data_IF_319501316830
#
_entry.id   IF_319501316830
#
_cell.length_a   1.000
_cell.length_b   1.000
_cell.length_c   1.000
_cell.angle_alpha   90.00
_cell.angle_beta   90.00
_cell.angle_gamma   90.00
#
_symmetry.space_group_name_H-M   'P 1'
#
loop_
_entity.id
_entity.type
_entity.pdbx_description
1 polymer ?
#
# COMPACT_ATOMS: atom_id res chain seq x y z
N UNK A 1 7.89 -30.27 16.31
CA UNK A 1 8.66 -30.05 17.66
C UNK A 1 8.32 -28.23 17.05
N UNK A 2 8.61 -27.90 16.19
CA UNK A 2 8.90 -25.97 15.42
C UNK A 2 7.35 -25.26 15.98
N UNK A 3 6.22 -26.05 15.43
CA UNK A 3 5.18 -25.35 16.16
C UNK A 3 5.01 -24.76 17.53
N UNK A 4 5.73 -25.37 18.47
CA UNK A 4 5.51 -25.04 19.82
C UNK A 4 6.39 -24.33 20.45
N UNK A 5 7.70 -24.22 19.57
CA UNK A 5 9.36 -23.16 19.35
C UNK A 5 8.12 -22.03 19.43
N UNK A 6 7.83 -21.84 17.60
CA UNK A 6 6.82 -20.59 17.42
C UNK A 6 6.10 -20.33 18.06
N UNK A 7 5.56 -20.73 18.79
CA UNK A 7 4.06 -20.03 19.55
C UNK A 7 4.43 -19.52 20.74
N UNK A 8 5.50 -19.85 21.54
CA UNK A 8 6.26 -19.10 22.73
C UNK A 8 6.79 -18.18 22.50
N UNK A 9 7.59 -18.15 20.85
CA UNK A 9 8.32 -17.05 20.46
C UNK A 9 7.16 -15.98 20.03
N UNK A 10 6.30 -16.23 19.76
CA UNK A 10 5.34 -15.15 19.33
C UNK A 10 4.87 -14.44 20.50
N UNK A 11 4.88 -15.47 21.94
CA UNK A 11 4.04 -14.99 22.97
C UNK A 11 4.98 -14.40 23.70
N UNK A 12 6.60 -14.67 23.46
CA UNK A 12 7.50 -13.61 23.80
C UNK A 12 7.59 -12.59 23.10
N UNK A 13 7.37 -12.12 21.82
CA UNK A 13 7.21 -11.53 21.73
C UNK A 13 6.22 -10.40 21.68
N UNK A 14 4.76 -10.46 21.66
CA UNK A 14 3.28 -10.08 22.15
C UNK A 14 4.10 -9.69 23.62
N UNK A 15 4.70 -10.08 24.49
CA UNK A 15 4.59 -9.98 26.08
C UNK A 15 5.28 -8.75 26.21
N UNK A 16 7.04 -9.08 24.97
CA UNK A 16 7.77 -8.33 25.69
C UNK A 16 7.56 -7.02 24.75
N UNK A 17 6.35 -7.11 24.25
CA UNK A 17 5.91 -5.37 23.80
C UNK A 17 5.26 -4.54 24.94
N UNK A 18 4.49 -5.73 25.27
CA UNK A 18 3.65 -5.30 26.56
C UNK A 18 4.62 -5.05 27.70
N UNK A 19 5.53 -5.31 27.75
CA UNK A 19 6.59 -5.10 28.95
C UNK A 19 7.45 -3.96 28.73
N UNK A 20 7.59 -3.65 27.43
CA UNK A 20 8.55 -2.30 26.65
C UNK A 20 10.11 -2.70 26.96
N UNK A 21 10.15 -4.39 26.67
CA UNK A 21 11.63 -5.04 26.17
C UNK A 21 11.56 -5.45 24.89
N UNK A 22 12.08 -4.26 24.50
CA UNK A 22 13.30 -4.45 23.31
C UNK A 22 13.70 -5.73 22.70
N UNK A 23 14.78 -6.08 23.46
CA UNK A 23 15.90 -7.53 23.19
C UNK A 23 15.18 -8.41 23.27
N UNK A 24 13.34 -8.55 23.88
CA UNK A 24 13.14 -10.08 23.84
C UNK A 24 12.09 -9.54 22.51
N UNK A 25 11.82 -8.53 22.11
CA UNK A 25 11.14 -8.50 20.75
C UNK A 25 11.95 -8.83 20.12
N UNK A 26 13.00 -8.36 19.42
CA UNK A 26 14.04 -8.42 18.61
C UNK A 26 14.51 -9.83 18.27
N UNK A 27 14.33 -10.43 19.80
CA UNK A 27 14.63 -12.13 19.67
C UNK A 27 13.45 -12.94 18.96
N UNK A 28 12.46 -12.54 19.45
CA UNK A 28 11.21 -13.39 18.44
C UNK A 28 11.16 -12.97 17.22
N UNK A 29 11.74 -11.68 16.91
CA UNK A 29 11.53 -11.28 15.40
C UNK A 29 12.63 -12.13 14.45
N UNK A 30 13.65 -12.06 15.42
CA UNK A 30 15.21 -12.53 14.67
C UNK A 30 14.71 -14.18 14.34
N UNK A 31 13.96 -15.08 15.41
CA UNK A 31 14.01 -16.44 14.89
C UNK A 31 12.75 -16.70 14.28
N UNK A 32 11.37 -15.61 14.12
CA UNK A 32 10.15 -16.10 13.11
C UNK A 32 10.67 -15.81 12.27
N UNK A 33 11.49 -14.69 11.58
CA UNK A 33 12.59 -14.23 10.28
C UNK A 33 12.83 -15.56 9.69
N UNK A 34 13.45 -16.28 10.54
CA UNK A 34 14.57 -17.26 10.14
C UNK A 34 13.67 -18.39 9.51
N UNK A 35 12.69 -19.02 11.02
CA UNK A 35 12.04 -19.82 10.52
C UNK A 35 10.58 -19.74 9.26
N UNK A 36 10.50 -18.51 9.01
CA UNK A 36 9.51 -17.88 8.01
C UNK A 36 10.41 -18.44 6.75
N UNK A 37 11.84 -18.32 6.89
CA UNK A 37 12.82 -18.49 5.55
C UNK A 37 12.99 -19.79 5.12
N UNK A 38 13.53 -20.28 6.61
CA UNK A 38 13.39 -21.99 6.43
C UNK A 38 12.00 -22.76 5.99
N UNK A 39 10.94 -22.01 5.82
CA UNK A 39 9.77 -22.53 5.64
C UNK A 39 9.42 -22.65 4.19
N UNK A 40 10.09 -21.16 3.37
CA UNK A 40 9.95 -21.55 2.23
C UNK A 40 10.83 -22.60 1.67
N UNK A 41 12.43 -22.17 1.89
CA UNK A 41 13.18 -23.13 1.33
C UNK A 41 12.65 -24.93 1.44
N UNK A 42 11.49 -25.24 2.79
CA UNK A 42 11.37 -26.39 2.48
C UNK A 42 10.16 -26.43 2.00
N UNK A 43 9.12 -25.52 0.72
CA UNK A 43 8.39 -25.17 0.22
C UNK A 43 7.07 -25.43 1.32
N UNK A 44 7.20 -24.78 2.28
CA UNK A 44 5.85 -24.88 3.47
C UNK A 44 5.46 -23.81 3.64
N UNK A 45 4.71 -22.82 2.89
CA UNK A 45 4.14 -21.68 1.97
C UNK A 45 3.30 -21.09 3.30
N UNK A 46 2.26 -22.02 3.81
CA UNK A 46 1.09 -22.07 4.97
C UNK A 46 2.18 -21.55 6.09
N UNK A 47 2.90 -22.51 6.53
CA UNK A 47 3.85 -22.05 7.81
C UNK A 47 3.80 -20.69 7.86
N UNK A 48 5.14 -20.67 6.82
CA UNK A 48 5.80 -19.38 6.03
C UNK A 48 4.70 -17.99 6.51
N UNK A 49 3.58 -18.37 5.92
CA UNK A 49 2.49 -17.21 5.76
C UNK A 49 2.23 -17.01 7.22
N UNK A 50 2.11 -18.20 8.27
CA UNK A 50 1.47 -18.06 9.68
C UNK A 50 2.75 -17.25 10.48
N UNK A 51 4.11 -17.49 10.09
CA UNK A 51 5.19 -16.71 10.39
C UNK A 51 4.85 -15.17 10.44
N UNK A 52 4.58 -14.79 9.08
CA UNK A 52 4.32 -13.75 8.78
C UNK A 52 3.34 -12.69 9.53
N UNK A 53 2.07 -13.46 9.63
CA UNK A 53 0.95 -12.59 10.21
C UNK A 53 1.60 -12.85 11.86
N UNK A 54 2.29 -13.57 12.24
CA UNK A 54 3.15 -13.37 13.95
C UNK A 54 3.80 -12.31 13.95
N UNK A 55 4.90 -11.94 12.93
CA UNK A 55 5.85 -10.60 12.66
C UNK A 55 5.24 -9.58 12.77
N UNK A 56 3.53 -9.57 11.74
CA UNK A 56 2.98 -8.14 11.35
C UNK A 56 1.78 -7.86 12.67
N UNK A 57 1.54 -8.70 13.79
CA UNK A 57 1.20 -8.71 14.72
C UNK A 57 1.83 -8.11 16.06
N UNK A 58 3.22 -8.69 16.34
CA UNK A 58 4.41 -8.00 17.16
C UNK A 58 4.12 -6.97 16.32
N UNK A 59 4.51 -6.06 15.20
CA UNK A 59 4.85 -5.13 15.17
C UNK A 59 3.71 -4.35 15.04
N UNK A 60 2.48 -4.61 14.66
CA UNK A 60 1.47 -3.44 15.07
C UNK A 60 1.26 -3.49 16.52
N UNK A 61 1.57 -4.35 17.16
CA UNK A 61 1.26 -3.81 18.77
C UNK A 61 2.28 -3.05 19.13
N UNK A 62 4.05 -3.41 19.10
CA UNK A 62 4.98 -2.64 18.91
C UNK A 62 4.75 -0.87 18.65
N UNK A 63 3.98 -0.65 17.39
CA UNK A 63 3.41 0.29 16.75
C UNK A 63 2.70 1.54 18.00
N UNK A 64 1.63 0.23 18.11
CA UNK A 64 0.56 0.85 19.22
C UNK A 64 1.13 1.06 20.49
N UNK A 65 2.46 0.44 21.02
CA UNK A 65 3.18 0.98 22.22
C UNK A 65 4.17 2.03 21.76
N UNK A 66 4.06 2.49 20.65
CA UNK A 66 5.01 3.75 20.85
C UNK A 66 6.73 3.18 20.46
N UNK A 67 6.34 1.71 20.26
CA UNK A 67 8.01 0.97 20.68
C UNK A 67 8.48 1.16 19.13
N UNK A 68 9.15 2.42 18.64
CA UNK A 68 9.25 2.24 16.86
C UNK A 68 10.93 1.41 16.72
N UNK A 69 11.80 1.15 17.90
CA UNK A 69 12.97 0.33 17.22
C UNK A 69 12.11 -0.91 16.97
N UNK A 70 11.51 -1.34 17.83
CA UNK A 70 10.15 -3.04 17.69
C UNK A 70 9.72 -2.85 16.18
N UNK A 71 9.16 -2.14 16.04
CA UNK A 71 8.39 -1.55 14.45
C UNK A 71 9.24 -1.69 13.90
N UNK A 72 10.16 -0.83 13.68
CA UNK A 72 11.75 -0.88 12.65
C UNK A 72 11.88 -2.83 12.29
N UNK A 73 12.39 -2.96 13.62
CA UNK A 73 12.49 -4.53 13.84
C UNK A 73 11.74 -5.73 12.92
N UNK A 74 9.95 -5.08 12.93
CA UNK A 74 9.52 -5.96 12.51
C UNK A 74 9.23 -6.19 11.16
N UNK A 75 9.78 -4.69 10.16
CA UNK A 75 9.16 -4.32 9.11
C UNK A 75 10.67 -5.15 8.33
N UNK A 76 12.14 -4.96 9.10
CA UNK A 76 13.41 -5.59 8.47
C UNK A 76 13.03 -7.30 8.90
N UNK A 77 12.18 -7.85 9.65
CA UNK A 77 12.10 -9.19 10.05
C UNK A 77 11.36 -9.51 8.63
N UNK A 78 10.14 -8.56 8.41
CA UNK A 78 9.62 -9.17 6.90
C UNK A 78 9.92 -8.88 5.73
N UNK A 79 11.65 -8.10 5.70
CA UNK A 79 12.27 -8.47 4.26
C UNK A 79 13.10 -9.06 4.21
N UNK A 80 13.76 -10.05 5.19
CA UNK A 80 14.03 -11.21 5.12
C UNK A 80 13.37 -12.14 4.35
N UNK A 81 12.20 -12.20 4.89
CA UNK A 81 11.22 -13.23 4.58
C UNK A 81 10.79 -12.61 2.85
N UNK A 82 10.47 -11.34 2.80
CA UNK A 82 10.36 -11.05 1.02
C UNK A 82 11.05 -11.63 0.36
N UNK A 83 12.44 -11.34 0.82
CA UNK A 83 13.90 -11.79 -0.10
C UNK A 83 13.52 -13.16 -0.54
N UNK A 84 13.04 -14.26 -0.16
CA UNK A 84 13.07 -15.18 -0.54
C UNK A 84 11.62 -15.89 -0.55
N UNK A 85 10.33 -15.28 -0.47
CA UNK A 85 9.23 -15.46 -0.97
C UNK A 85 9.56 -15.26 -2.47
N UNK A 86 9.84 -13.93 -3.04
CA UNK A 86 10.17 -13.70 -4.26
C UNK A 86 10.61 -14.50 -5.13
N UNK A 87 12.04 -14.74 -4.34
CA UNK A 87 13.39 -15.76 -5.16
C UNK A 87 12.38 -17.10 -4.84
N UNK A 88 11.56 -17.59 -4.35
CA UNK A 88 10.89 -18.59 -4.48
C UNK A 88 9.60 -18.69 -5.18
N UNK A 89 9.07 -17.37 -5.64
CA UNK A 89 8.11 -17.34 -6.65
C UNK A 89 6.74 -17.93 -5.32
N UNK A 90 6.47 -17.61 -4.40
CA UNK A 90 5.25 -17.82 -3.51
C UNK A 90 4.83 -16.82 -3.22
N UNK A 91 3.82 -16.28 -4.08
CA UNK A 91 2.92 -15.22 -4.02
C UNK A 91 2.14 -14.77 -3.53
N UNK A 92 1.39 -15.73 -2.50
CA UNK A 92 0.36 -15.24 -1.73
C UNK A 92 1.44 -15.01 -0.30
N UNK A 93 2.32 -15.67 -0.52
CA UNK A 93 3.63 -15.29 1.21
C UNK A 93 3.72 -13.80 0.84
N UNK A 94 4.18 -13.62 -0.17
CA UNK A 94 4.73 -12.11 -0.74
C UNK A 94 3.62 -11.15 -0.66
N UNK A 95 2.46 -11.21 -1.29
CA UNK A 95 0.96 -10.65 -0.76
C UNK A 95 0.64 -10.45 0.75
N UNK A 96 0.53 -11.32 1.38
CA UNK A 96 0.91 -11.28 2.65
C UNK A 96 1.81 -10.63 3.42
N UNK A 97 3.25 -10.58 2.94
CA UNK A 97 4.26 -9.75 3.25
C UNK A 97 4.03 -8.29 3.40
N UNK A 98 3.79 -7.82 1.90
CA UNK A 98 3.55 -6.46 1.45
C UNK A 98 2.44 -6.08 1.96
N UNK A 99 1.57 -6.62 2.11
CA UNK A 99 0.15 -5.99 3.03
C UNK A 99 0.32 -5.77 4.60
N UNK A 100 1.28 -6.80 4.80
CA UNK A 100 2.00 -6.43 6.24
C UNK A 100 2.66 -5.29 6.81
N UNK A 101 3.21 -4.69 5.54
CA UNK A 101 4.16 -3.58 5.76
C UNK A 101 2.59 -2.39 5.62
N UNK A 102 2.25 -2.72 4.51
CA UNK A 102 0.77 -1.72 4.58
C UNK A 102 0.04 -1.37 6.05
N UNK A 103 0.14 -2.48 6.83
CA UNK A 103 -0.62 -2.93 8.23
C UNK A 103 0.04 -2.05 9.10
N UNK A 104 1.65 -2.10 8.99
CA UNK A 104 2.11 -1.69 10.14
C UNK A 104 2.28 -0.38 9.87
N UNK A 105 2.68 0.34 9.18
CA UNK A 105 3.13 1.31 7.71
C UNK A 105 1.66 2.47 8.63
N UNK A 106 0.46 2.01 7.93
CA UNK A 106 -1.05 2.44 8.61
C UNK A 106 -0.95 2.62 10.23
N UNK A 107 -0.81 1.55 11.25
CA UNK A 107 -0.75 2.21 12.07
C UNK A 107 -0.20 3.05 13.01
N UNK A 108 1.32 3.23 11.95
CA UNK A 108 2.26 4.11 12.52
C UNK A 108 2.01 5.35 11.81
N UNK A 109 1.47 5.42 11.15
CA UNK A 109 0.69 6.51 10.35
C UNK A 109 0.01 6.97 11.85
N UNK A 110 -0.82 6.30 11.74
CA UNK A 110 -2.11 6.82 12.86
C UNK A 110 -1.34 7.08 14.17
N UNK A 111 -0.24 6.70 14.96
CA UNK A 111 0.52 7.04 15.86
C UNK A 111 1.39 8.40 15.97
N UNK A 112 1.84 8.91 14.89
CA UNK A 112 3.11 9.56 14.51
C UNK A 112 4.21 9.14 14.34
N UNK A 113 4.33 7.92 14.36
CA UNK A 113 5.51 7.42 13.81
C UNK A 113 6.60 7.55 12.97
N UNK A 114 6.87 8.66 12.48
CA UNK A 114 7.25 9.05 11.40
C UNK A 114 8.01 8.28 10.29
N UNK A 115 9.11 7.51 11.26
CA UNK A 115 10.39 7.37 10.80
C UNK A 115 9.75 5.46 10.48
N UNK A 116 8.70 4.86 10.90
CA UNK A 116 8.05 3.55 10.59
C UNK A 116 7.53 3.99 9.44
N UNK A 117 6.51 4.60 9.82
CA UNK A 117 5.84 5.05 8.34
C UNK A 117 6.67 5.15 6.51
N UNK A 118 7.54 5.91 7.23
CA UNK A 118 8.17 6.15 6.25
C UNK A 118 9.21 5.06 5.64
N UNK A 119 9.19 3.98 6.10
CA UNK A 119 10.31 3.05 5.96
C UNK A 119 8.89 1.63 5.43
N UNK A 120 8.36 1.90 6.23
CA UNK A 120 7.04 0.78 5.53
C UNK A 120 7.09 1.59 3.98
N UNK A 121 6.59 2.42 3.29
CA UNK A 121 6.03 2.83 2.43
C UNK A 121 7.30 3.14 1.48
N UNK A 122 8.47 3.37 1.93
CA UNK A 122 10.24 3.19 0.86
C UNK A 122 10.15 1.72 0.27
N UNK A 123 10.22 0.61 1.59
CA UNK A 123 9.92 -0.74 1.07
C UNK A 123 8.75 -1.19 0.46
N UNK A 124 7.47 -0.48 0.07
CA UNK A 124 6.70 -0.91 -0.63
C UNK A 124 6.92 -0.39 -1.83
N UNK A 125 7.37 0.82 -2.11
CA UNK A 125 7.08 1.26 -3.44
C UNK A 125 8.58 0.55 -3.80
N UNK A 126 9.80 0.56 -3.19
CA UNK A 126 10.84 -0.57 -4.02
C UNK A 126 10.17 -1.73 -4.47
N UNK A 127 9.27 -2.57 -3.64
CA UNK A 127 9.04 -3.62 -4.19
C UNK A 127 7.66 -3.45 -5.08
N UNK A 128 7.42 -2.39 -5.36
CA UNK A 128 6.04 -2.28 -6.17
C UNK A 128 6.69 -2.15 -7.21
N UNK A 129 7.65 -1.11 -7.68
CA UNK A 129 8.40 -1.11 -9.01
C UNK A 129 8.52 -2.23 -9.41
N UNK A 130 9.55 -3.19 -8.07
CA UNK A 130 10.37 -4.42 -8.61
C UNK A 130 9.29 -5.82 -9.30
N UNK A 131 8.12 -5.27 -8.87
CA UNK A 131 6.74 -6.46 -9.35
C UNK A 131 6.26 -6.04 -10.46
N UNK A 132 6.14 -4.65 -10.35
CA UNK A 132 5.73 -4.02 -11.84
C UNK A 132 6.42 -4.28 -13.03
N UNK A 133 8.24 -4.58 -12.67
CA UNK A 133 9.29 -4.55 -14.04
C UNK A 133 9.17 -6.14 -14.07
N UNK A 134 8.26 -7.32 -13.17
CA UNK A 134 8.25 -8.46 -13.26
C UNK A 134 7.26 -9.17 -13.65
N UNK A 135 5.83 -7.93 -14.17
CA UNK A 135 4.94 -8.76 -14.55
C UNK A 135 3.84 -9.18 -13.15
N UNK A 136 4.08 -9.20 -12.10
CA UNK A 136 3.41 -9.31 -11.09
C UNK A 136 2.55 -8.71 -10.62
N UNK A 137 1.60 -8.59 -11.31
CA UNK A 137 -0.21 -7.58 -11.44
C UNK A 137 -0.55 -7.64 -9.86
N UNK A 138 -0.43 -8.86 -9.52
CA UNK A 138 -1.49 -8.86 -8.00
C UNK A 138 -0.19 -8.35 -6.67
N UNK A 139 0.68 -8.63 -7.04
CA UNK A 139 1.75 -8.22 -6.02
C UNK A 139 1.86 -6.65 -6.07
N UNK A 140 1.59 -6.32 -7.33
CA UNK A 140 1.45 -4.63 -7.51
C UNK A 140 0.55 -3.89 -6.75
N UNK A 141 -0.69 -4.54 -6.93
CA UNK A 141 -2.38 -4.27 -6.22
C UNK A 141 -1.77 -4.38 -5.44
N UNK A 142 -1.39 -5.34 -4.06
CA UNK A 142 -0.82 -5.76 -2.81
C UNK A 142 -0.31 -3.82 -2.35
N UNK A 143 0.87 -3.82 -3.46
CA UNK A 143 1.56 -2.68 -3.39
C UNK A 143 0.69 -1.18 -2.40
N UNK A 144 -0.07 -0.78 -3.78
CA UNK A 144 -1.00 -0.19 -4.06
C UNK A 144 -1.81 0.18 -2.57
N UNK A 145 -2.83 -0.89 -2.41
CA UNK A 145 -3.49 -1.11 -1.13
C UNK A 145 -2.42 -1.18 -0.29
N UNK A 146 -1.29 -1.18 0.56
CA UNK A 146 -0.42 -0.89 1.67
C UNK A 146 0.21 0.42 1.42
N UNK A 147 0.84 1.27 -0.11
CA UNK A 147 0.59 2.33 0.20
C UNK A 147 -0.37 3.45 0.35
N UNK A 148 -1.75 3.43 -0.37
CA UNK A 148 -2.61 4.38 0.06
C UNK A 148 -3.06 3.98 1.13
N UNK A 149 -3.32 3.29 1.69
CA UNK A 149 -4.11 3.06 3.42
C UNK A 149 -2.84 3.72 4.06
N UNK A 150 -1.44 3.18 3.95
CA UNK A 150 0.12 4.52 4.31
C UNK A 150 -1.00 5.72 4.27
N UNK A 151 -0.93 6.22 3.16
CA UNK A 151 -1.33 7.58 2.48
C UNK A 151 -2.37 8.47 3.07
N UNK A 152 -3.23 7.74 3.02
CA UNK A 152 -4.67 8.00 3.78
C UNK A 152 -4.90 8.17 5.43
N UNK A 153 -4.06 7.86 6.32
CA UNK A 153 -3.73 7.98 7.07
C UNK A 153 -3.02 8.98 7.38
N UNK A 154 -2.09 9.45 6.76
CA UNK A 154 -1.19 10.52 7.07
C UNK A 154 -1.73 11.60 6.89
N UNK A 155 -2.38 11.68 5.87
CA UNK A 155 -3.43 12.77 4.92
C UNK A 155 -4.38 13.11 6.03
N UNK A 156 -4.60 12.23 6.69
CA UNK A 156 -5.57 12.61 7.73
C UNK A 156 -5.62 13.44 9.09
N UNK A 157 -3.97 13.64 9.23
CA UNK A 157 -3.50 14.41 10.16
C UNK A 157 -3.38 15.82 9.75
N UNK A 158 -3.40 16.60 10.82
CA UNK A 158 -3.78 17.77 11.47
C UNK A 158 -2.60 18.68 11.11
N UNK A 159 -1.36 18.50 10.23
CA UNK A 159 -0.85 18.92 9.96
C UNK A 159 -0.46 19.08 8.81
N UNK A 160 -0.75 20.93 8.59
CA UNK A 160 -0.33 21.65 7.43
C UNK A 160 1.14 21.37 7.08
N UNK A 161 2.52 21.15 7.20
CA UNK A 161 3.72 20.86 6.73
C UNK A 161 3.42 19.32 6.52
N UNK A 162 3.45 19.34 4.83
CA UNK A 162 3.38 18.30 3.76
C UNK A 162 4.23 17.27 5.16
N UNK A 163 3.81 16.45 5.33
CA UNK A 163 4.61 15.06 6.10
C UNK A 163 5.28 14.22 5.17
N UNK A 164 6.48 14.30 4.82
CA UNK A 164 7.59 13.70 4.51
C UNK A 164 6.85 12.14 3.86
N UNK A 165 5.74 11.99 4.64
CA UNK A 165 5.63 10.65 4.30
C UNK A 165 4.21 10.48 3.58
N UNK A 166 3.08 11.33 3.63
CA UNK A 166 2.29 11.73 2.57
C UNK A 166 3.12 11.86 1.38
N UNK A 167 4.36 13.00 1.23
CA UNK A 167 4.92 12.88 -0.36
C UNK A 167 5.34 11.78 -0.79
N UNK A 168 6.05 10.92 0.23
CA UNK A 168 6.55 9.51 -0.05
C UNK A 168 5.83 8.39 -0.59
N UNK A 169 4.40 8.25 -0.17
CA UNK A 169 3.42 7.73 -0.16
C UNK A 169 2.71 7.90 -1.75
N UNK A 170 2.45 9.32 -2.89
CA UNK A 170 2.27 9.57 -3.83
C UNK A 170 3.49 9.38 -4.55
N UNK A 171 4.47 9.76 -3.94
CA UNK A 171 5.64 9.38 -5.16
C UNK A 171 6.11 7.81 -5.80
N UNK A 172 6.02 6.84 -4.38
CA UNK A 172 6.00 5.28 -4.33
C UNK A 172 4.82 5.06 -5.79
N UNK A 173 3.26 6.00 -4.96
CA UNK A 173 2.24 5.04 -6.12
C UNK A 173 2.70 5.89 -7.16
N UNK A 174 2.79 6.71 -7.70
CA UNK A 174 3.14 7.54 -8.87
C UNK A 174 4.06 6.40 -9.75
N UNK A 175 5.39 6.50 -9.21
CA UNK A 175 6.51 5.96 -9.68
C UNK A 175 6.14 4.36 -10.17
N UNK A 176 5.13 3.78 -9.28
CA UNK A 176 4.64 2.19 -9.58
C UNK A 176 3.57 2.16 -10.49
N UNK A 177 2.78 3.23 -10.28
CA UNK A 177 1.49 3.15 -10.91
C UNK A 177 1.99 3.43 -13.23
N UNK A 178 2.89 4.32 -13.36
CA UNK A 178 3.79 4.74 -14.02
C UNK A 178 4.48 2.80 -15.04
N UNK A 179 5.29 2.55 -14.26
CA UNK A 179 5.61 1.01 -14.28
C UNK A 179 4.61 0.62 -14.67
N UNK A 180 3.68 0.50 -13.83
CA UNK A 180 2.29 -0.60 -13.99
C UNK A 180 1.82 -0.39 -15.67
N UNK A 181 1.48 0.83 -16.13
CA UNK A 181 0.94 1.23 -17.53
C UNK A 181 1.88 0.69 -18.13
N UNK A 182 3.34 0.54 -18.29
CA UNK A 182 4.19 0.73 -19.13
C UNK A 182 4.81 -0.79 -19.42
N UNK A 183 4.38 -1.60 -18.05
CA UNK A 183 4.24 -2.99 -18.26
C UNK A 183 3.71 -4.06 -18.62
N UNK A 184 1.84 -3.21 -19.19
CA UNK A 184 0.71 -3.51 -19.59
C UNK A 184 -0.24 -3.81 -18.18
N UNK A 185 0.44 -3.60 -17.21
CA UNK A 185 -0.34 -4.61 -16.05
C UNK A 185 -1.65 -3.09 -15.52
N UNK A 186 -2.93 -3.15 -16.42
CA UNK A 186 -3.75 -2.20 -16.54
C UNK A 186 -4.71 -2.61 -15.02
N UNK A 187 -4.85 -4.04 -14.73
CA UNK A 187 -5.81 -4.02 -13.42
C UNK A 187 -5.14 -2.91 -12.21
N UNK A 188 -3.41 -3.43 -12.43
CA UNK A 188 -2.80 -2.36 -11.04
C UNK A 188 -2.57 -0.71 -11.24
N UNK A 189 -2.79 -0.27 -12.51
CA UNK A 189 -2.14 0.77 -12.86
C UNK A 189 -3.86 1.60 -12.34
N UNK A 190 -4.91 1.10 -12.84
CA UNK A 190 -6.57 1.62 -12.11
C UNK A 190 -6.35 1.28 -10.46
N UNK A 191 -5.82 0.61 -10.28
CA UNK A 191 -6.13 0.38 -8.37
C UNK A 191 -5.27 1.17 -7.84
N UNK A 192 -4.08 1.61 -8.67
CA UNK A 192 -3.06 2.84 -8.08
C UNK A 192 -3.65 4.36 -8.15
N UNK A 193 -4.50 4.44 -9.06
CA UNK A 193 -5.18 5.73 -9.61
C UNK A 193 -6.77 5.64 -8.35
N UNK A 194 -7.24 4.48 -7.98
CA UNK A 194 -7.92 4.15 -7.21
C UNK A 194 -7.51 5.11 -5.64
N UNK A 195 -6.34 4.67 -5.39
CA UNK A 195 -5.86 5.06 -3.72
C UNK A 195 -5.51 6.17 -4.16
N UNK A 196 -4.69 6.57 -5.01
CA UNK A 196 -4.61 8.02 -4.99
C UNK A 196 -5.98 9.08 -5.23
N UNK A 197 -6.70 9.03 -6.06
CA UNK A 197 -8.15 9.52 -5.72
C UNK A 197 -8.51 9.20 -4.06
N UNK A 198 -8.57 8.28 -3.39
CA UNK A 198 -9.03 8.29 -2.02
C UNK A 198 -8.24 9.01 -1.37
N UNK A 199 -6.48 8.93 -1.16
CA UNK A 199 -5.73 9.88 -0.46
C UNK A 199 -5.75 11.56 -0.98
N UNK A 200 -6.42 11.79 -2.64
CA UNK A 200 -6.72 13.16 -3.06
C UNK A 200 -8.05 13.40 -2.13
N UNK A 201 -8.90 12.51 -1.74
CA UNK A 201 -10.07 13.27 -1.20
C UNK A 201 -10.07 13.36 0.60
N UNK A 202 -8.96 12.60 1.01
CA UNK A 202 -8.39 12.04 2.30
C UNK A 202 -7.34 14.08 3.14
N UNK A 203 -6.63 14.10 1.44
CA UNK A 203 -5.94 15.25 1.68
C UNK A 203 -6.58 16.60 1.56
N UNK A 204 -7.69 16.88 0.30
CA UNK A 204 -8.62 17.94 0.39
C UNK A 204 -9.47 17.74 1.91
N UNK A 205 -9.66 17.11 1.93
CA UNK A 205 -10.55 17.04 4.03
C UNK A 205 -10.51 17.78 4.38
N UNK A 206 -8.46 17.60 4.86
CA UNK A 206 -7.54 18.66 5.44
C UNK A 206 -7.27 19.77 4.87
N UNK A 207 -7.25 20.20 3.87
CA UNK A 207 -6.79 21.54 3.20
C UNK A 207 -5.58 21.32 2.89
N UNK A 208 -5.14 19.96 2.13
CA UNK A 208 -3.86 19.41 1.68
C UNK A 208 -3.36 19.98 0.65
N UNK A 209 -3.44 21.16 -0.15
CA UNK A 209 -4.07 21.74 -1.52
C UNK A 209 -2.59 21.03 -2.03
N UNK A 210 -1.54 21.18 -1.83
CA UNK A 210 -0.28 20.70 -2.54
C UNK A 210 -0.13 19.40 -2.68
N UNK A 211 -0.58 18.49 -1.61
CA UNK A 211 -0.66 16.72 -2.20
C UNK A 211 -1.73 16.27 -2.99
N UNK A 212 -2.80 17.13 -2.90
CA UNK A 212 -3.69 16.93 -4.07
C UNK A 212 -3.19 17.23 -5.46
N UNK A 213 -2.50 18.28 -5.56
CA UNK A 213 -2.07 18.62 -6.77
C UNK A 213 -0.71 17.56 -6.90
N UNK A 214 0.21 17.38 -6.19
CA UNK A 214 0.97 16.13 -6.91
C UNK A 214 0.35 15.00 -7.15
N UNK A 215 -0.69 14.41 -6.55
CA UNK A 215 -1.72 13.60 -6.94
C UNK A 215 -2.28 13.78 -8.13
N UNK A 216 -2.66 15.01 -8.85
CA UNK A 216 -3.34 15.01 -9.67
C UNK A 216 -2.04 14.89 -11.02
N UNK A 217 -0.44 15.55 -10.36
CA UNK A 217 0.12 15.26 -11.66
C UNK A 217 0.92 13.66 -11.64
N UNK A 218 0.78 13.00 -10.23
CA UNK A 218 0.69 11.61 -10.44
C UNK A 218 0.02 11.01 -11.35
N UNK A 219 -1.48 11.12 -11.21
CA UNK A 219 -2.50 10.65 -12.14
C UNK A 219 -2.16 11.16 -13.54
N UNK A 220 -2.21 11.94 -14.05
CA UNK A 220 -1.55 12.64 -15.09
C UNK A 220 -0.55 11.86 -15.87
N UNK A 221 0.54 11.40 -15.33
CA UNK A 221 1.41 10.56 -15.79
C UNK A 221 0.95 9.07 -15.79
N UNK A 222 0.44 8.28 -15.11
CA UNK A 222 -0.34 6.97 -14.81
C UNK A 222 -0.96 7.27 -15.83
N UNK A 223 -1.86 7.98 -16.34
CA UNK A 223 -2.88 7.84 -17.31
C UNK A 223 -2.62 8.38 -19.09
N UNK A 224 -1.01 9.00 -18.82
CA UNK A 224 -0.42 9.18 -20.29
C UNK A 224 0.45 7.99 -20.65
N UNK A 225 0.88 6.91 -19.61
CA UNK A 225 1.46 5.74 -19.98
C UNK A 225 0.10 5.15 -20.24
N UNK A 226 -0.82 4.88 -19.79
CA UNK A 226 -1.69 3.92 -20.13
C UNK A 226 -2.30 4.42 -21.45
N UNK A 227 -2.01 5.49 -21.82
CA UNK A 227 -2.72 5.92 -23.20
C UNK A 227 -1.80 5.65 -24.11
N UNK A 228 -0.49 5.70 -23.96
CA UNK A 228 0.39 4.76 -24.54
C UNK A 228 0.65 3.67 -25.01
N UNK A 229 -0.16 2.46 -24.20
CA UNK A 229 -0.66 1.15 -24.19
C UNK A 229 -1.38 0.85 -24.15
N UNK A 230 -2.34 1.64 -24.55
CA UNK A 230 -3.77 1.39 -25.26
C UNK A 230 -4.56 0.88 -24.00
N UNK A 231 -4.56 1.16 -22.84
CA UNK A 231 -5.16 0.96 -21.53
C UNK A 231 -6.16 1.52 -21.32
N UNK A 232 -7.61 1.18 -21.71
CA UNK A 232 -8.93 1.84 -21.86
C UNK A 232 -9.41 2.27 -20.50
N UNK A 233 -9.44 1.38 -19.45
CA UNK A 233 -9.82 1.41 -17.98
C UNK A 233 -8.77 2.57 -17.31
N UNK A 234 -7.37 2.29 -17.27
CA UNK A 234 -6.63 3.58 -16.86
C UNK A 234 -7.04 4.47 -16.92
N UNK A 235 -6.72 4.96 -18.83
CA UNK A 235 -7.23 6.58 -18.98
C UNK A 235 -8.30 7.10 -18.29
N UNK A 236 -9.63 5.75 -18.65
CA UNK A 236 -10.79 6.17 -18.13
C UNK A 236 -10.68 6.58 -16.28
N UNK A 237 -9.81 5.73 -15.57
CA UNK A 237 -9.83 5.74 -14.14
C UNK A 237 -9.09 6.80 -13.59
N UNK A 238 -7.99 7.24 -14.51
CA UNK A 238 -7.40 8.79 -14.58
C UNK A 238 -8.18 9.74 -14.55
N UNK A 239 -8.64 10.24 -15.66
CA UNK A 239 -9.52 11.01 -15.93
C UNK A 239 -10.78 11.13 -14.94
N UNK A 240 -11.68 10.17 -14.51
CA UNK A 240 -12.49 9.95 -13.59
C UNK A 240 -11.76 10.86 -12.00
N UNK A 241 -10.93 10.29 -11.42
CA UNK A 241 -10.45 10.57 -10.58
C UNK A 241 -9.51 11.83 -10.70
N UNK A 242 -9.12 12.64 -11.69
CA UNK A 242 -8.96 13.81 -12.18
C UNK A 242 -10.11 14.90 -12.21
N UNK A 243 -11.36 14.50 -12.56
CA UNK A 243 -12.64 15.02 -12.28
C UNK A 243 -12.96 15.16 -10.93
N UNK A 244 -13.18 14.21 -10.37
CA UNK A 244 -13.23 13.96 -8.50
C UNK A 244 -12.36 15.15 -8.24
N UNK A 245 -11.12 15.12 -8.28
CA UNK A 245 -10.13 15.96 -7.98
C UNK A 245 -10.23 17.51 -8.04
N UNK A 246 -10.74 18.07 -9.12
CA UNK A 246 -11.48 19.23 -9.93
C UNK A 246 -12.25 19.50 -9.23
N UNK A 247 -13.50 18.89 -9.10
CA UNK A 247 -14.42 19.60 -8.37
C UNK A 247 -14.81 19.47 -7.42
N UNK A 248 -13.91 18.52 -6.29
CA UNK A 248 -14.05 18.56 -4.69
C UNK A 248 -13.12 19.83 -4.44
N UNK A 249 -12.14 19.78 -4.65
CA UNK A 249 -10.97 21.43 -4.72
C UNK A 249 -11.62 22.48 -5.01
N UNK A 250 -12.76 22.52 -6.12
CA UNK A 250 -13.03 24.09 -6.17
C UNK A 250 -14.31 24.45 -5.33
N UNK A 251 -15.19 22.92 -5.13
CA UNK A 251 -15.94 23.19 -3.57
C UNK A 251 -15.57 23.71 -2.64
N UNK A 252 -14.32 23.31 -2.49
CA UNK A 252 -13.24 23.74 -1.27
C UNK A 252 -12.53 25.13 -1.38
N UNK A 253 -12.37 25.51 -2.17
CA UNK A 253 -11.71 26.93 -2.65
C UNK A 253 -10.29 26.45 -2.59
N UNK A 254 -9.57 25.61 -3.07
CA UNK A 254 -8.47 24.71 -3.23
C UNK A 254 -7.71 25.32 -4.63
N UNK A 255 -7.53 26.41 -4.84
CA UNK A 255 -7.90 26.48 -6.16
C UNK A 255 -6.24 26.19 -7.16
N UNK A 256 -5.14 25.81 -6.02
CA UNK A 256 -4.15 24.80 -7.38
C UNK A 256 -4.33 23.78 -7.62
N UNK A 257 -4.55 22.96 -6.20
CA UNK A 257 -5.48 21.55 -6.70
C UNK A 257 -6.20 21.66 -7.61
N UNK A 258 -7.38 22.32 -7.88
CA UNK A 258 -8.05 22.82 -8.55
C UNK A 258 -7.83 22.66 -10.15
N UNK A 259 -6.86 23.93 -10.39
CA UNK A 259 -6.00 24.10 -11.81
C UNK A 259 -5.08 22.72 -11.79
N UNK A 260 -4.47 22.23 -11.32
CA UNK A 260 -3.59 21.12 -11.42
C UNK A 260 -4.56 19.95 -11.85
N UNK A 261 -5.12 19.75 -11.22
CA UNK A 261 -6.32 18.79 -11.78
C UNK A 261 -6.83 18.87 -13.18
N UNK A 262 -7.11 20.17 -13.37
CA UNK A 262 -7.75 20.58 -14.74
C UNK A 262 -6.72 20.51 -15.96
N UNK A 263 -5.60 21.07 -16.18
CA UNK A 263 -4.23 21.08 -16.71
C UNK A 263 -3.78 19.47 -16.89
N UNK A 264 -4.12 18.91 -16.22
CA UNK A 264 -3.68 17.57 -15.94
C UNK A 264 -4.93 16.77 -17.11
N UNK A 265 -6.56 17.21 -16.90
CA UNK A 265 -7.69 16.69 -18.04
C UNK A 265 -7.34 17.15 -19.16
N UNK A 266 -6.74 18.28 -19.52
CA UNK A 266 -6.60 18.96 -20.57
C UNK A 266 -5.68 18.28 -21.30
N UNK A 267 -4.33 17.29 -20.92
CA UNK A 267 -3.84 16.28 -21.86
C UNK A 267 -4.59 15.41 -22.32
N UNK A 268 -5.82 15.22 -21.78
CA UNK A 268 -6.41 13.96 -22.44
C UNK A 268 -8.01 14.17 -23.41
N UNK A 269 -8.03 15.35 -23.74
CA UNK A 269 -8.78 16.27 -24.25
C UNK A 269 -9.30 15.85 -25.45
N UNK A 270 -8.23 15.28 -26.35
CA UNK A 270 -7.95 14.59 -27.39
C UNK A 270 -8.50 13.21 -27.62
N UNK A 271 -9.24 12.62 -26.45
CA UNK A 271 -9.44 10.93 -26.18
C UNK A 271 -10.84 11.26 -26.40
N UNK A 272 -11.35 10.25 -27.43
CA UNK A 272 -12.77 9.65 -27.55
C UNK A 272 -12.98 8.75 -26.12
N UNK A 273 -12.98 9.15 -24.55
CA UNK A 273 -13.17 8.39 -23.62
C UNK A 273 -14.46 7.95 -23.81
N UNK A 274 -15.09 6.82 -24.03
CA UNK A 274 -15.80 6.05 -24.09
C UNK A 274 -15.87 5.68 -22.33
N UNK A 275 -17.34 6.27 -21.79
CA UNK A 275 -18.10 6.16 -20.65
C UNK A 275 -18.84 4.90 -20.84
N UNK A 276 -17.98 3.66 -21.21
CA UNK A 276 -18.96 2.42 -21.28
C UNK A 276 -19.21 1.80 -20.21
N UNK A 277 -20.18 1.28 -19.39
CA UNK A 277 -20.42 0.27 -18.63
C UNK A 277 -20.10 -0.48 -18.13
N UNK A 278 -19.21 -1.29 -19.19
CA UNK A 278 -17.54 -2.15 -19.10
C UNK A 278 -16.56 -1.93 -18.44
N UNK A 279 -16.16 -0.39 -18.62
CA UNK A 279 -15.24 0.03 -18.22
C UNK A 279 -15.53 0.34 -16.38
N UNK A 280 -16.82 0.85 -16.20
CA UNK A 280 -16.81 1.01 -14.87
C UNK A 280 -17.45 -0.41 -14.28
N UNK A 281 -17.40 -1.44 -14.89
CA UNK A 281 -18.06 -2.70 -14.28
C UNK A 281 -16.40 -3.51 -14.26
N UNK A 282 -15.32 -3.41 -14.44
CA UNK A 282 -14.43 -3.62 -14.65
C UNK A 282 -13.44 -2.85 -13.54
N UNK A 283 -13.73 -1.37 -13.34
CA UNK A 283 -12.83 -0.61 -12.39
C UNK A 283 -13.61 -1.16 -10.57
N UNK A 284 -14.87 -1.21 -10.87
CA UNK A 284 -15.67 -2.03 -9.69
C UNK A 284 -15.20 -3.80 -9.25
N UNK A 285 -14.56 -4.07 -10.18
CA UNK A 285 -14.05 -5.55 -9.70
C UNK A 285 -12.72 -5.83 -9.11
N UNK A 286 -11.90 -4.37 -9.34
CA UNK A 286 -10.67 -4.53 -9.17
C UNK A 286 -10.71 -3.87 -7.77
N UNK A 287 -11.37 -2.61 -7.55
CA UNK A 287 -12.13 -2.04 -6.08
C UNK A 287 -12.21 -3.62 -5.64
N UNK A 288 -12.93 -3.85 -5.53
CA UNK A 288 -13.44 -5.53 -4.43
C UNK A 288 -12.42 -6.47 -4.25
N UNK A 289 -11.36 -6.50 -5.74
CA UNK A 289 -10.38 -7.50 -5.33
C UNK A 289 -9.36 -6.35 -4.04
N UNK A 290 -8.90 -5.09 -4.34
CA UNK A 290 -8.18 -4.78 -3.52
C UNK A 290 -8.78 -4.65 -1.72
N UNK A 291 -10.14 -4.51 -1.87
CA UNK A 291 -10.91 -4.57 -0.58
C UNK A 291 -10.84 -6.06 0.04
N UNK A 292 -11.16 -6.84 -0.89
CA UNK A 292 -10.56 -8.27 -0.60
C UNK A 292 -9.23 -8.73 0.23
N UNK A 293 -8.12 -8.09 -0.60
CA UNK A 293 -6.75 -8.66 -0.21
C UNK A 293 -6.54 -7.51 1.14
N UNK A 294 -6.81 -6.62 1.48
CA UNK A 294 -7.00 -5.55 2.59
C UNK A 294 -7.60 -6.42 3.67
N UNK A 295 -8.93 -6.63 3.41
CA UNK A 295 -10.07 -7.27 4.81
C UNK A 295 -9.03 -8.58 5.38
N UNK A 296 -8.97 -9.55 4.27
CA UNK A 296 -8.11 -10.69 4.47
C UNK A 296 -6.63 -10.39 5.20
N UNK A 297 -6.05 -9.68 4.86
CA UNK A 297 -5.06 -9.15 5.66
C UNK A 297 -5.02 -8.79 7.25
N UNK A 298 -6.34 -7.89 7.03
CA UNK A 298 -6.66 -7.44 8.66
C UNK A 298 -6.94 -8.12 9.39
N UNK A 299 -7.20 -10.05 9.14
CA UNK A 299 -7.72 -10.75 10.25
C UNK A 299 -9.64 -10.25 10.01
N UNK A 300 -10.05 -9.67 9.31
CA UNK A 300 -11.83 -9.23 9.45
C UNK A 300 -11.78 -10.29 8.50
N UNK A 301 -12.78 -11.28 8.95
CA UNK A 301 -13.84 -12.01 8.29
C UNK A 301 -14.94 -11.67 7.63
N UNK A 302 -14.78 -11.75 5.87
CA UNK A 302 -15.66 -10.50 5.29
C UNK A 302 -17.15 -10.59 5.95
N UNK A 303 -18.16 -9.89 6.28
CA UNK A 303 -19.61 -10.55 6.82
C UNK A 303 -20.69 -11.10 5.70
N UNK A 304 -20.75 -12.29 5.61
CA UNK A 304 -21.52 -13.23 4.98
C UNK A 304 -22.47 -12.97 4.92
N UNK A 305 -23.30 -11.82 3.90
CA UNK A 305 -24.31 -11.24 3.40
C UNK A 305 -25.34 -12.68 3.50
N UNK A 306 -26.10 -12.76 4.52
CA UNK A 306 -27.51 -13.56 4.48
C UNK A 306 -28.67 -12.98 3.27
#
# INVERSE_FOLDING_TARGET
>A
MLSKEENKMVELGLTSVEENFDEGVRQALDFLSEVGTAYLNDSKEHEAENAVVSIKAIGKAATMQGMENAAVNSIRALERILQRSVEQKTESTTISILLSFGTIGKAAAEQQMETVAKLAASVLGKSGNSAALRNEERETIAVAVGLGEIGKSVARLRFPDFSENTANCISCLGDTGKLAAQQKLEDAAVGIELMLEEMAIAAMAENMQSAAGSIADSLEEIGKSAEEEEMENAVFQATSSLQTIMAHAENRYLNDASIAAKVALESFNELDIINDEENVRKIEEIRETMRGLWIGSAGLKPESKK
#
